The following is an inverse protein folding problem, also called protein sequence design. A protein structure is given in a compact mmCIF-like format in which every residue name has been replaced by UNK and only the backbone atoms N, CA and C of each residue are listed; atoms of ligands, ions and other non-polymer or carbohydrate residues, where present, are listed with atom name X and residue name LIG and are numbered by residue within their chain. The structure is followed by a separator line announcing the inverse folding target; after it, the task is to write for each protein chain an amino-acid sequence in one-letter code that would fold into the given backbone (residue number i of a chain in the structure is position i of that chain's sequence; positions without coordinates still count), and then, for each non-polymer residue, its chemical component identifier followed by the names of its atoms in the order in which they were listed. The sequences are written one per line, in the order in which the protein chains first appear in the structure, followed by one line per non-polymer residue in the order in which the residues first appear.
data_IF_413325973428
#
_entry.id   IF_413325973428
#
_cell.length_a   1.000
_cell.length_b   1.000
_cell.length_c   1.000
_cell.angle_alpha   90.00
_cell.angle_beta   90.00
_cell.angle_gamma   90.00
#
_symmetry.space_group_name_H-M   'P 1'
#
loop_
_entity.id
_entity.type
_entity.pdbx_description
1 polymer ?
#
# COMPACT_ATOMS: atom_id res chain seq x y z
N UNK A 1 27.23 24.67 11.98
CA UNK A 1 25.67 24.86 12.25
C UNK A 1 25.11 24.34 10.35
N UNK A 2 25.52 25.10 9.76
CA UNK A 2 25.27 24.93 8.00
C UNK A 2 25.83 23.51 7.36
N UNK A 3 27.07 23.02 7.90
CA UNK A 3 27.16 21.72 7.21
C UNK A 3 26.76 20.64 7.95
N UNK A 4 25.85 20.31 8.78
CA UNK A 4 24.87 19.57 9.13
C UNK A 4 23.62 19.88 9.14
N UNK A 5 23.23 21.04 8.65
CA UNK A 5 22.07 21.05 7.52
C UNK A 5 21.77 20.50 6.25
N UNK A 6 23.28 20.59 5.92
CA UNK A 6 23.62 20.08 4.38
C UNK A 6 23.31 18.82 4.48
N UNK A 7 23.88 18.62 5.86
CA UNK A 7 24.10 16.82 5.30
C UNK A 7 22.61 16.09 5.80
N UNK A 8 21.75 16.56 6.30
CA UNK A 8 20.39 16.35 6.56
C UNK A 8 19.55 16.36 5.30
N UNK A 9 19.57 17.61 4.96
CA UNK A 9 18.96 17.49 3.41
C UNK A 9 19.80 16.94 2.56
N UNK A 10 21.09 16.49 2.07
CA UNK A 10 21.36 15.84 1.39
C UNK A 10 20.96 13.54 1.29
N UNK A 11 21.15 13.47 3.04
CA UNK A 11 20.05 12.48 3.63
C UNK A 11 18.43 12.31 3.40
N UNK A 12 17.90 13.29 3.09
CA UNK A 12 16.19 13.33 3.27
C UNK A 12 15.95 13.47 1.79
N UNK A 13 16.81 13.97 0.61
CA UNK A 13 17.16 14.10 -0.46
C UNK A 13 17.22 12.24 -0.75
N UNK A 14 18.27 11.80 -0.93
CA UNK A 14 18.69 10.47 -0.90
C UNK A 14 17.07 9.19 -0.78
N UNK A 15 16.86 9.62 0.75
CA UNK A 15 15.53 8.77 1.21
C UNK A 15 14.14 8.77 0.33
N UNK A 16 14.31 10.43 -0.30
CA UNK A 16 12.97 10.98 -0.99
C UNK A 16 13.25 9.96 -2.33
N UNK A 17 14.44 10.01 -2.63
CA UNK A 17 15.05 9.40 -4.16
C UNK A 17 14.58 7.98 -4.25
N UNK A 18 15.37 7.27 -3.19
CA UNK A 18 14.94 5.84 -3.16
C UNK A 18 13.39 5.56 -3.33
N UNK A 19 12.66 6.22 -2.17
CA UNK A 19 11.25 5.64 -1.95
C UNK A 19 10.48 6.33 -3.52
N UNK A 20 10.88 7.74 -4.42
CA UNK A 20 10.40 8.09 -5.25
C UNK A 20 10.33 7.10 -6.80
N UNK A 21 11.53 6.14 -6.74
CA UNK A 21 12.29 5.68 -7.72
C UNK A 21 11.95 4.06 -7.95
N UNK A 22 11.06 3.96 -6.46
CA UNK A 22 10.85 2.85 -5.98
C UNK A 22 9.08 2.71 -6.66
N UNK A 23 8.46 3.84 -6.83
CA UNK A 23 7.36 3.78 -7.17
C UNK A 23 7.28 4.10 -9.01
N UNK A 24 7.95 4.64 -9.26
CA UNK A 24 8.18 4.38 -10.97
C UNK A 24 7.97 2.66 -11.21
N UNK A 25 9.10 2.12 -10.69
CA UNK A 25 9.04 0.65 -11.33
C UNK A 25 7.62 -0.02 -10.54
N UNK A 26 7.14 0.74 -10.33
CA UNK A 26 5.84 -0.07 -9.61
C UNK A 26 4.58 0.49 -10.70
N UNK A 27 5.05 1.78 -11.62
CA UNK A 27 3.85 2.51 -12.33
C UNK A 27 4.33 1.42 -13.42
N UNK A 28 5.11 0.83 -14.25
CA UNK A 28 5.56 0.42 -15.64
C UNK A 28 5.24 -0.70 -15.68
N UNK A 29 5.40 -1.43 -14.13
CA UNK A 29 4.76 -3.25 -13.88
C UNK A 29 3.20 -2.76 -14.15
N UNK A 30 2.74 -2.26 -13.31
CA UNK A 30 1.06 -2.15 -13.41
C UNK A 30 0.39 -1.63 -14.08
N UNK A 31 1.29 -0.55 -15.90
CA UNK A 31 0.72 -0.72 -17.24
C UNK A 31 0.79 -2.09 -17.85
N UNK A 32 2.09 -2.78 -17.54
CA UNK A 32 1.83 -4.17 -18.39
C UNK A 32 1.18 -5.16 -17.84
N UNK A 33 0.52 -5.30 -16.73
CA UNK A 33 -0.11 -5.77 -15.77
C UNK A 33 -1.79 -5.67 -16.49
N UNK A 34 -2.11 -4.20 -16.49
CA UNK A 34 -3.41 -4.09 -16.94
C UNK A 34 -3.77 -3.97 -18.60
N UNK A 35 -2.50 -3.76 -19.34
CA UNK A 35 -3.02 -4.23 -20.98
C UNK A 35 -2.86 -5.84 -21.32
N UNK A 36 -2.66 -6.46 -20.15
CA UNK A 36 -3.14 -8.28 -20.26
C UNK A 36 -4.37 -8.63 -19.18
N UNK A 37 -5.16 -7.72 -18.55
CA UNK A 37 -6.20 -7.83 -17.47
C UNK A 37 -7.44 -7.01 -18.09
N UNK A 38 -7.83 -7.59 -19.29
CA UNK A 38 -9.04 -7.33 -19.61
C UNK A 38 -9.70 -8.80 -19.52
N UNK A 39 -10.36 -9.13 -18.05
CA UNK A 39 -10.77 -10.45 -18.32
C UNK A 39 -11.64 -10.44 -19.31
N UNK A 40 -11.98 -11.91 -19.61
CA UNK A 40 -13.03 -12.09 -20.70
C UNK A 40 -14.72 -11.83 -19.37
N UNK A 41 -15.62 -11.73 -19.92
CA UNK A 41 -16.72 -10.90 -19.03
C UNK A 41 -17.11 -12.71 -18.11
N UNK A 42 -16.66 -13.72 -18.56
CA UNK A 42 -17.30 -15.12 -17.47
C UNK A 42 -16.03 -15.71 -16.82
N UNK A 43 -14.59 -14.71 -16.11
CA UNK A 43 -14.53 -15.42 -15.46
C UNK A 43 -14.52 -15.80 -13.68
N UNK A 44 -14.56 -17.30 -13.36
CA UNK A 44 -15.30 -17.47 -11.98
C UNK A 44 -14.40 -17.18 -10.58
N UNK A 45 -12.93 -16.83 -11.44
CA UNK A 45 -11.91 -15.74 -10.22
C UNK A 45 -12.09 -14.64 -10.17
N UNK A 46 -12.93 -14.05 -10.85
CA UNK A 46 -13.34 -12.42 -10.42
C UNK A 46 -13.94 -12.69 -9.00
N UNK A 47 -14.06 -13.49 -8.08
CA UNK A 47 -14.69 -13.53 -6.80
C UNK A 47 -13.82 -11.50 -5.88
N UNK A 48 -14.80 -11.06 -5.17
CA UNK A 48 -14.02 -10.31 -4.83
C UNK A 48 -12.94 -10.66 -3.17
N UNK A 49 -11.23 -10.33 -3.63
CA UNK A 49 -10.20 -10.36 -2.95
C UNK A 49 -10.52 -9.88 -1.26
N UNK A 50 -10.57 -10.92 -0.23
CA UNK A 50 -10.19 -9.80 0.91
C UNK A 50 -9.20 -9.08 0.59
N UNK A 51 -9.19 -7.54 1.15
CA UNK A 51 -8.26 -6.80 1.38
C UNK A 51 -7.24 -7.75 2.10
N UNK A 52 -7.35 -7.93 3.30
CA UNK A 52 -6.19 -8.73 3.70
C UNK A 52 -5.68 -9.64 2.68
N UNK A 53 -6.27 -10.70 2.16
CA UNK A 53 -5.43 -11.58 1.33
C UNK A 53 -5.02 -10.83 0.24
N UNK A 54 -5.19 -9.84 -0.29
CA UNK A 54 -4.50 -9.34 -1.13
C UNK A 54 -3.15 -8.56 -0.23
N UNK A 55 -3.19 -7.49 0.80
CA UNK A 55 -2.10 -7.36 1.44
C UNK A 55 -1.40 -8.20 1.92
N UNK A 56 -1.24 -9.46 2.31
CA UNK A 56 -0.25 -10.45 2.62
C UNK A 56 0.08 -11.10 1.62
N UNK A 57 -0.40 -11.31 0.23
CA UNK A 57 0.02 -11.64 -0.98
C UNK A 57 1.32 -10.34 -1.50
N UNK A 58 0.54 -9.59 -0.98
CA UNK A 58 2.00 -8.19 -2.04
C UNK A 58 2.79 -8.16 -0.80
N UNK A 59 2.82 -8.05 0.46
CA UNK A 59 3.99 -8.81 1.31
C UNK A 59 4.86 -9.97 1.16
N UNK A 60 4.11 -10.79 1.01
CA UNK A 60 4.89 -12.33 0.65
C UNK A 60 5.44 -11.80 -0.66
N UNK A 61 4.92 -10.99 -1.50
CA UNK A 61 5.82 -10.91 -2.94
C UNK A 61 6.83 -9.59 -2.90
N UNK A 62 7.04 -8.95 -1.56
CA UNK A 62 8.00 -7.85 -1.42
C UNK A 62 7.71 -7.26 -2.07
N UNK A 63 6.47 -6.73 -2.58
CA UNK A 63 5.52 -5.48 -3.05
C UNK A 63 5.37 -4.41 -1.85
N UNK A 64 5.22 -5.02 -0.49
CA UNK A 64 5.42 -3.85 -0.04
C UNK A 64 6.36 -4.35 1.29
N UNK A 65 6.25 -3.50 2.50
CA UNK A 65 6.94 -3.75 3.75
C UNK A 65 6.28 -4.42 4.99
N UNK A 66 6.61 -4.96 6.16
CA UNK A 66 5.82 -5.00 6.88
C UNK A 66 5.18 -3.91 7.54
N UNK A 67 5.28 -3.27 7.80
CA UNK A 67 5.22 -1.80 8.18
C UNK A 67 3.72 -1.29 7.43
N UNK A 68 4.01 -1.67 6.36
CA UNK A 68 3.02 -0.99 4.99
C UNK A 68 1.80 -1.59 5.51
N UNK A 69 2.15 -2.71 5.13
CA UNK A 69 0.87 -3.72 5.72
C UNK A 69 0.41 -3.78 6.94
N UNK A 70 1.04 -3.22 7.98
CA UNK A 70 0.74 -2.99 9.53
C UNK A 70 -0.19 -1.59 9.47
N UNK A 71 0.14 -0.47 8.37
CA UNK A 71 -0.52 0.94 8.52
C UNK A 71 -1.50 0.65 7.49
N UNK A 72 -1.67 -0.26 6.31
CA UNK A 72 -2.54 -0.31 5.64
C UNK A 72 -4.05 -0.71 6.01
N UNK A 73 -3.72 -1.98 7.01
CA UNK A 73 -4.71 -2.67 8.33
C UNK A 73 -5.52 -1.86 9.26
N UNK A 74 -4.56 -1.08 9.73
CA UNK A 74 -4.91 -0.13 11.14
C UNK A 74 -5.76 0.95 10.23
N UNK A 75 -5.54 1.51 8.99
CA UNK A 75 -6.07 2.54 8.06
C UNK A 75 -7.85 1.60 7.42
N UNK A 76 -7.40 0.57 7.63
CA UNK A 76 -8.61 0.14 7.09
C UNK A 76 -9.93 -0.64 7.98
N UNK A 77 -9.07 -0.82 9.01
CA UNK A 77 -9.94 -0.68 10.52
C UNK A 77 -10.35 0.59 11.12
N UNK A 78 -10.13 1.57 11.20
CA UNK A 78 -10.24 2.85 11.50
C UNK A 78 -11.44 3.38 10.69
N UNK A 79 -11.48 2.91 9.02
CA UNK A 79 -12.68 2.98 8.46
C UNK A 79 -13.92 2.48 8.70
N UNK A 80 -13.52 1.36 8.96
CA UNK A 80 -14.45 0.08 9.56
C UNK A 80 -15.44 0.63 10.66
N UNK A 81 -14.36 1.12 11.43
CA UNK A 81 -14.93 1.69 12.64
C UNK A 81 -15.81 3.24 12.86
N UNK A 82 -15.55 3.69 11.86
CA UNK A 82 -16.23 4.45 11.62
C UNK A 82 -17.38 4.02 10.51
N UNK A 83 -17.32 3.77 9.99
CA UNK A 83 -18.81 2.96 8.81
C UNK A 83 -19.63 2.00 9.90
N UNK A 84 -18.77 1.54 11.01
CA UNK A 84 -19.72 0.72 12.16
C UNK A 84 -19.59 1.45 13.16
N UNK A 85 -19.77 2.07 13.58
CA UNK A 85 -19.92 2.70 15.03
C UNK A 85 -20.03 1.62 15.83
N UNK A 86 -19.03 1.27 17.05
CA UNK A 86 -19.73 0.30 17.77
C UNK A 86 -21.06 0.52 18.52
N UNK A 87 -21.46 -0.38 19.53
CA UNK A 87 -22.76 -0.09 20.76
C UNK A 87 -22.33 1.10 20.88
N UNK A 88 -23.32 2.10 21.62
CA UNK A 88 -22.96 2.51 23.02
C UNK A 88 -22.60 2.28 23.94
N UNK A 89 -21.87 2.82 25.01
CA UNK A 89 -21.69 1.57 26.21
C UNK A 89 -22.36 1.66 27.05
N UNK A 90 -22.55 0.39 27.37
CA UNK A 90 -23.42 0.07 28.91
C UNK A 90 -24.05 0.86 30.02
N UNK A 91 -24.82 1.19 30.30
CA UNK A 91 -25.13 2.02 31.67
C UNK A 91 -24.68 1.43 32.81
#
# INVERSE_FOLDING_TARGET
MIAFAVLLAAGLIVAWATWADARHVHHDLRERRGRRISPPPDNPKARPQSLEGVLTQQLLSAEITRGQYQQAMTAAALREAVRHPGPPPLP
#
